data_IF_360896845951
#
_entry.id   IF_360896845951
#
_cell.length_a   1.000
_cell.length_b   1.000
_cell.length_c   1.000
_cell.angle_alpha   90.00
_cell.angle_beta   90.00
_cell.angle_gamma   90.00
#
_symmetry.space_group_name_H-M   'P 1'
#
loop_
_entity.id
_entity.type
_entity.pdbx_description
1 polymer ?
#
# COMPACT_ATOMS: atom_id res chain seq x y z
N UNK A 1 -17.58 -5.94 -1.25
CA UNK A 1 -17.32 -5.35 0.19
C UNK A 1 -17.89 -7.27 0.39
N UNK A 2 -17.36 -7.92 0.64
CA UNK A 2 -17.47 -9.06 1.93
C UNK A 2 -16.37 -10.57 0.92
N UNK A 3 -15.42 -10.67 1.65
CA UNK A 3 -14.32 -11.59 0.81
C UNK A 3 -13.85 -12.33 2.39
N UNK A 4 -14.94 -13.53 2.61
CA UNK A 4 -15.06 -14.83 3.68
C UNK A 4 -13.90 -15.88 3.03
N UNK A 5 -12.89 -16.09 4.00
CA UNK A 5 -12.19 -17.11 3.70
C UNK A 5 -10.80 -17.64 4.78
N UNK A 6 -11.26 -17.28 6.10
CA UNK A 6 -11.05 -18.38 6.95
C UNK A 6 -11.35 -17.15 8.78
N UNK A 7 -11.64 -18.02 9.16
CA UNK A 7 -12.90 -17.48 10.67
C UNK A 7 -12.23 -16.52 11.58
N UNK A 8 -12.50 -15.40 11.35
CA UNK A 8 -12.72 -14.56 12.67
C UNK A 8 -13.97 -13.79 12.22
N UNK A 9 -15.20 -14.11 12.35
CA UNK A 9 -16.64 -13.50 11.93
C UNK A 9 -16.79 -11.80 12.57
N UNK A 10 -15.89 -11.37 13.16
CA UNK A 10 -16.66 -9.65 13.05
C UNK A 10 -16.26 -8.47 11.88
N UNK A 11 -17.04 -8.15 11.11
CA UNK A 11 -16.88 -7.06 10.07
C UNK A 11 -16.16 -6.08 10.12
N UNK A 12 -14.83 -6.03 10.20
CA UNK A 12 -13.86 -4.78 10.67
C UNK A 12 -14.40 -3.75 9.86
N UNK A 13 -13.81 -2.28 10.57
CA UNK A 13 -14.27 -0.95 9.92
C UNK A 13 -12.55 -0.78 9.28
N UNK A 14 -12.75 -0.23 8.04
CA UNK A 14 -11.72 0.31 7.43
C UNK A 14 -11.70 1.93 7.68
N UNK A 15 -10.25 2.15 7.91
CA UNK A 15 -10.29 3.71 8.07
C UNK A 15 -9.20 4.34 6.87
N UNK A 16 -9.06 5.29 5.92
CA UNK A 16 -8.61 5.21 4.86
C UNK A 16 -8.12 7.28 4.93
N UNK A 17 -6.11 7.17 4.86
CA UNK A 17 -5.91 8.43 4.75
C UNK A 17 -4.84 8.47 3.50
N UNK A 18 -5.78 8.63 2.39
CA UNK A 18 -5.41 8.18 0.89
C UNK A 18 -5.33 9.32 0.18
N UNK A 19 -4.16 9.08 -1.25
CA UNK A 19 -4.45 9.89 -2.52
C UNK A 19 -5.25 9.25 -3.10
N UNK A 20 -6.02 9.55 -4.67
CA UNK A 20 -6.04 8.26 -5.43
C UNK A 20 -5.67 8.89 -6.36
N UNK A 21 -5.47 8.41 -7.86
CA UNK A 21 -5.74 8.58 -9.52
C UNK A 21 -6.48 8.09 -10.23
N UNK A 22 -7.32 8.26 -11.02
CA UNK A 22 -8.54 7.23 -11.76
C UNK A 22 -7.96 8.11 -12.80
N UNK A 23 -7.81 6.97 -14.17
CA UNK A 23 -7.97 7.29 -15.62
C UNK A 23 -9.54 8.12 -16.11
N UNK A 24 -8.27 9.15 -16.86
CA UNK A 24 -9.49 10.30 -17.97
C UNK A 24 -9.11 10.17 -19.19
N UNK A 25 -10.09 10.18 -20.12
CA UNK A 25 -9.70 10.28 -21.65
C UNK A 25 -8.50 11.16 -22.44
N UNK A 26 -8.71 12.16 -21.32
CA UNK A 26 -7.48 12.80 -22.15
C UNK A 26 -6.12 13.06 -21.70
N UNK A 27 -6.31 12.11 -20.38
CA UNK A 27 -4.79 12.32 -19.71
C UNK A 27 -3.74 11.23 -20.37
N UNK A 28 -2.68 11.19 -19.43
CA UNK A 28 -1.59 9.76 -20.28
C UNK A 28 -1.90 9.09 -19.01
N UNK A 29 -1.95 7.86 -19.65
CA UNK A 29 -2.73 6.80 -19.05
C UNK A 29 -1.25 6.23 -17.80
N UNK A 30 -1.41 6.03 -16.72
CA UNK A 30 -0.80 5.22 -15.82
C UNK A 30 -0.82 4.06 -15.51
N UNK A 31 0.26 3.20 -15.55
CA UNK A 31 0.29 1.85 -14.67
C UNK A 31 1.36 1.58 -13.71
N UNK A 32 1.73 2.29 -12.94
CA UNK A 32 2.52 2.59 -11.81
C UNK A 32 2.40 4.05 -10.85
N UNK A 33 3.08 3.78 -9.91
CA UNK A 33 3.58 4.49 -8.58
C UNK A 33 4.70 4.54 -8.23
N UNK A 34 5.93 4.68 -8.08
CA UNK A 34 6.63 4.82 -6.99
C UNK A 34 6.91 5.86 -5.82
N UNK A 35 6.70 5.60 -4.71
CA UNK A 35 6.85 6.74 -3.29
C UNK A 35 7.99 6.23 -2.00
N UNK A 36 8.13 7.16 -1.42
CA UNK A 36 8.98 6.84 -0.52
C UNK A 36 7.81 6.84 1.05
N UNK A 37 7.78 5.62 1.72
CA UNK A 37 7.01 5.95 3.00
C UNK A 37 7.44 6.07 3.94
N UNK A 38 7.11 6.76 5.11
CA UNK A 38 8.00 6.43 6.61
C UNK A 38 7.53 5.05 6.95
N UNK A 39 7.60 4.18 7.63
CA UNK A 39 7.93 3.40 8.62
C UNK A 39 7.65 3.53 9.99
N UNK A 40 6.59 2.93 10.80
CA UNK A 40 6.50 3.11 11.84
C UNK A 40 6.08 1.73 12.87
N UNK A 41 6.48 1.59 13.65
CA UNK A 41 6.03 0.13 14.47
C UNK A 41 5.03 1.16 15.71
N UNK A 42 4.04 -0.02 16.33
CA UNK A 42 3.24 -0.47 17.09
C UNK A 42 2.85 -1.45 18.02
N UNK A 43 2.76 -1.59 19.06
CA UNK A 43 2.37 -2.51 19.80
C UNK A 43 0.78 -2.82 19.89
N UNK A 44 0.12 -3.17 18.63
CA UNK A 44 -1.29 -4.21 18.05
C UNK A 44 -1.83 -5.47 18.83
N UNK A 45 -2.72 -5.15 19.17
CA UNK A 45 -3.31 -6.72 19.14
C UNK A 45 -4.39 -6.98 18.47
N UNK A 46 -4.52 -8.67 18.31
CA UNK A 46 -5.59 -9.48 17.71
C UNK A 46 -6.33 -8.38 17.04
N UNK A 47 -6.62 -8.31 15.89
CA UNK A 47 -8.18 -7.71 15.77
C UNK A 47 -7.96 -5.81 15.49
N UNK A 48 -6.42 -5.62 14.95
CA UNK A 48 -5.90 -4.11 14.78
C UNK A 48 -5.36 -4.26 13.75
N UNK A 49 -4.81 -3.60 12.67
CA UNK A 49 -4.35 -3.98 11.81
C UNK A 49 -3.80 -1.70 11.08
N UNK A 50 -2.43 -1.71 10.77
CA UNK A 50 -2.13 -0.45 10.82
C UNK A 50 -1.19 -0.55 9.15
N UNK A 51 -1.12 0.43 8.47
CA UNK A 51 0.06 0.26 7.27
C UNK A 51 0.21 1.59 6.62
N UNK A 52 1.07 1.62 5.53
CA UNK A 52 1.16 2.63 4.54
C UNK A 52 0.82 1.86 3.08
N UNK A 53 0.37 1.89 2.05
CA UNK A 53 0.41 1.04 0.76
C UNK A 53 0.20 1.96 -0.14
N UNK A 54 0.79 1.54 -1.20
CA UNK A 54 0.36 1.78 -2.98
C UNK A 54 -0.86 0.35 -3.06
N UNK A 55 -1.55 0.93 -4.17
CA UNK A 55 -2.58 0.12 -4.72
C UNK A 55 -2.66 0.69 -6.07
N UNK A 56 -3.10 -0.78 -7.36
CA UNK A 56 -2.89 -0.57 -8.31
C UNK A 56 -4.27 -1.47 -8.47
N UNK A 57 -4.92 -1.22 -9.03
CA UNK A 57 -6.41 -1.82 -8.78
C UNK A 57 -7.60 -1.25 -10.08
N UNK A 58 -8.45 -2.41 -10.72
CA UNK A 58 -9.32 -2.23 -11.65
C UNK A 58 -10.43 -3.20 -11.04
N UNK A 59 -11.60 -2.78 -11.76
CA UNK A 59 -12.69 -3.91 -12.12
C UNK A 59 -12.82 -4.38 -12.88
N UNK A 60 -13.12 -5.94 -13.38
CA UNK A 60 -13.69 -6.64 -14.73
C UNK A 60 -15.18 -6.47 -14.98
N UNK A 61 -15.25 -6.62 -16.21
CA UNK A 61 -17.03 -6.71 -16.39
C UNK A 61 -18.13 -7.16 -15.38
N UNK A 62 -17.62 -8.28 -14.77
CA UNK A 62 -18.48 -8.50 -13.60
C UNK A 62 -18.29 -7.98 -12.45
N UNK A 63 -17.88 -6.82 -12.62
CA UNK A 63 -17.57 -6.03 -11.54
C UNK A 63 -16.49 -6.31 -10.24
N UNK A 64 -15.79 -7.53 -10.47
CA UNK A 64 -14.75 -8.40 -9.54
C UNK A 64 -13.59 -7.28 -9.61
N UNK A 65 -13.28 -7.06 -8.31
CA UNK A 65 -12.09 -6.75 -8.30
C UNK A 65 -10.29 -7.31 -8.55
N UNK A 66 -9.80 -6.54 -9.11
CA UNK A 66 -8.23 -6.97 -10.02
C UNK A 66 -7.47 -6.04 -9.34
N UNK A 67 -6.37 -6.45 -7.94
CA UNK A 67 -6.03 -5.76 -7.58
C UNK A 67 -4.31 -6.05 -7.17
N UNK A 68 -3.01 -5.17 -7.45
CA UNK A 68 -1.58 -5.23 -6.89
C UNK A 68 -1.53 -4.39 -5.33
N UNK A 69 -0.96 -4.69 -4.37
CA UNK A 69 -0.88 -3.80 -3.38
C UNK A 69 0.78 -3.78 -2.75
N UNK A 70 1.34 -3.28 -1.97
CA UNK A 70 2.58 -3.30 -1.74
C UNK A 70 2.98 -2.14 -0.41
N UNK A 71 3.65 -2.49 0.07
CA UNK A 71 3.84 -1.40 1.44
C UNK A 71 4.34 -2.17 3.16
N UNK A 72 3.56 -1.38 3.54
CA UNK A 72 4.56 -2.08 5.35
C UNK A 72 3.30 -2.11 5.84
N UNK A 73 2.72 -2.93 6.89
CA UNK A 73 1.68 -3.15 7.60
C UNK A 73 2.57 -3.55 9.23
N UNK A 74 1.24 -3.60 10.12
CA UNK A 74 1.33 -4.36 11.39
C UNK A 74 0.06 -4.83 11.38
N UNK A 75 0.18 -6.50 11.60
CA UNK A 75 -1.07 -7.24 11.42
C UNK A 75 -0.83 -8.62 12.36
N UNK A 76 -0.99 -8.40 14.04
CA UNK A 76 -0.82 -9.31 14.74
C UNK A 76 -1.90 -10.69 14.86
N UNK A 77 -3.18 -10.63 13.98
CA UNK A 77 -3.84 -11.68 13.28
C UNK A 77 -3.14 -12.08 12.58
N UNK A 78 -2.16 -12.21 11.87
CA UNK A 78 -2.11 -12.68 10.32
C UNK A 78 -0.80 -13.34 10.82
N UNK A 79 0.42 -12.14 11.39
CA UNK A 79 1.79 -12.47 11.83
C UNK A 79 1.63 -13.36 12.89
N UNK A 80 0.90 -13.44 14.39
CA UNK A 80 1.21 -14.23 15.28
C UNK A 80 2.30 -12.88 15.94
N UNK A 81 2.38 -11.79 15.58
CA UNK A 81 3.20 -10.88 16.43
C UNK A 81 3.09 -9.17 16.22
N UNK A 82 3.61 -8.16 16.60
CA UNK A 82 3.24 -7.21 16.22
C UNK A 82 4.50 -6.22 15.38
N UNK A 83 5.16 -6.54 15.17
CA UNK A 83 6.43 -6.23 14.08
C UNK A 83 5.63 -5.74 13.07
N UNK A 84 6.54 -4.58 12.38
CA UNK A 84 6.46 -4.06 11.21
C UNK A 84 6.72 -4.88 9.83
N UNK A 85 6.15 -5.59 9.25
CA UNK A 85 6.41 -6.21 7.84
C UNK A 85 5.92 -5.25 6.43
N UNK A 86 7.17 -6.17 5.79
CA UNK A 86 7.35 -5.48 3.98
C UNK A 86 6.29 -6.35 3.62
N UNK A 87 5.08 -5.55 3.08
CA UNK A 87 3.56 -6.56 2.61
C UNK A 87 3.40 -6.54 1.11
N UNK A 88 3.36 -7.48 0.39
CA UNK A 88 2.19 -6.72 -0.80
C UNK A 88 0.99 -7.86 -0.88
N UNK A 89 -0.15 -7.36 -1.75
CA UNK A 89 -1.26 -8.22 -1.67
C UNK A 89 -1.48 -8.41 -3.05
N UNK A 90 -2.15 -9.74 -3.47
CA UNK A 90 -3.10 -9.44 -5.24
C UNK A 90 -4.28 -10.08 -4.56
N UNK A 91 -5.15 -9.62 -5.52
CA UNK A 91 -7.09 -9.70 -5.40
C UNK A 91 -7.01 -10.11 -7.06
N UNK A 92 -7.56 -10.90 -7.22
CA UNK A 92 -8.62 -11.51 -8.95
C UNK A 92 -10.32 -12.00 -7.95
N UNK A 93 -10.69 -11.08 -8.16
CA UNK A 93 -12.61 -11.52 -7.47
C UNK A 93 -12.45 -11.34 -6.29
N UNK A 94 -12.89 -12.90 -5.79
CA UNK A 94 -12.48 -13.60 -4.41
C UNK A 94 -11.39 -13.90 -4.34
N UNK A 95 -10.50 -14.37 -4.38
CA UNK A 95 -8.72 -14.91 -4.67
C UNK A 95 -8.10 -13.54 -3.64
N UNK A 96 -7.98 -13.87 -2.97
CA UNK A 96 -6.94 -12.23 -1.90
C UNK A 96 -5.80 -13.12 -1.59
N UNK A 97 -4.51 -12.85 -2.14
CA UNK A 97 -3.47 -13.77 -1.08
C UNK A 97 -2.59 -12.45 -0.40
N UNK A 98 -2.52 -12.82 0.86
CA UNK A 98 -1.36 -11.84 1.07
C UNK A 98 0.14 -12.53 1.30
N UNK A 99 1.21 -11.45 1.12
CA UNK A 99 2.60 -11.65 0.79
C UNK A 99 2.24 -13.14 -0.03
N UNK A 100 3.16 -14.14 0.30
CA UNK A 100 3.46 -15.27 -0.04
C UNK A 100 3.02 -16.62 0.69
N UNK A 101 2.13 -16.27 1.36
CA UNK A 101 1.08 -17.26 1.63
C UNK A 101 0.54 -18.18 0.92
N UNK A 102 0.37 -18.03 -0.81
CA UNK A 102 -0.48 -18.29 -1.47
C UNK A 102 0.29 -18.54 -2.88
N UNK A 103 0.65 -19.63 -4.17
CA UNK A 103 1.60 -19.32 -4.73
C UNK A 103 1.19 -17.88 -5.48
N UNK A 104 1.99 -16.68 -6.18
CA UNK A 104 1.45 -15.85 -6.94
C UNK A 104 2.99 -14.91 -6.89
N UNK A 105 3.31 -14.70 -6.23
CA UNK A 105 4.15 -13.72 -6.28
C UNK A 105 5.80 -14.84 -6.51
N UNK A 106 6.66 -14.06 -7.13
CA UNK A 106 8.05 -14.54 -7.60
C UNK A 106 8.97 -13.85 -7.14
N UNK A 107 9.65 -14.17 -6.29
CA UNK A 107 10.89 -13.39 -6.01
C UNK A 107 12.16 -13.39 -6.77
N UNK A 108 12.61 -12.08 -7.14
CA UNK A 108 14.19 -12.27 -8.23
C UNK A 108 15.14 -12.97 -7.11
N UNK A 109 16.00 -13.89 -7.73
CA UNK A 109 16.85 -13.86 -6.53
C UNK A 109 17.96 -12.76 -6.05
N UNK A 110 18.18 -11.88 -6.82
CA UNK A 110 19.22 -10.52 -6.02
C UNK A 110 18.49 -9.87 -5.00
N UNK A 111 16.97 -10.41 -4.50
CA UNK A 111 16.32 -9.38 -3.69
C UNK A 111 16.56 -9.86 -1.96
N UNK A 112 17.01 -8.90 -1.30
CA UNK A 112 17.61 -8.86 -0.29
C UNK A 112 16.03 -8.72 0.73
N UNK A 113 15.14 -8.69 0.58
CA UNK A 113 13.52 -8.82 1.10
C UNK A 113 12.67 -9.46 0.58
N UNK A 114 11.54 -10.20 1.40
CA UNK A 114 10.77 -10.82 0.27
C UNK A 114 9.02 -10.11 1.30
N UNK A 115 7.86 -10.60 0.37
CA UNK A 115 6.76 -10.16 1.17
C UNK A 115 6.38 -11.28 2.68
N UNK A 116 6.20 -10.23 3.41
CA UNK A 116 5.85 -11.06 4.87
C UNK A 116 7.05 -10.72 5.88
N UNK A 117 8.42 -10.42 5.29
CA UNK A 117 9.59 -10.05 6.21
C UNK A 117 9.54 -9.04 7.39
N UNK A 118 9.65 -8.89 8.27
CA UNK A 118 9.87 -8.10 9.30
C UNK A 118 11.12 -6.87 8.67
N UNK A 119 10.67 -5.57 9.37
CA UNK A 119 11.40 -4.35 8.69
C UNK A 119 11.64 -4.01 10.11
N UNK A 120 13.26 -3.85 10.07
CA UNK A 120 14.06 -3.73 11.39
C UNK A 120 15.16 -2.92 10.90
N UNK A 121 15.53 -1.24 11.16
CA UNK A 121 14.63 -0.42 12.58
C UNK A 121 13.36 0.10 11.79
N UNK A 122 12.55 0.27 12.07
CA UNK A 122 11.48 1.38 12.26
C UNK A 122 11.99 2.48 12.87
N UNK A 123 10.87 4.02 12.40
CA UNK A 123 11.23 5.33 13.02
C UNK A 123 10.90 5.52 14.70
N UNK A 124 11.80 6.38 14.87
CA UNK A 124 11.22 6.06 16.59
C UNK A 124 11.45 7.93 16.45
N UNK A 125 10.51 8.42 17.95
CA UNK A 125 10.85 9.89 17.84
C UNK A 125 12.36 10.58 18.21
N UNK A 126 13.00 9.99 18.53
CA UNK A 126 14.29 9.83 19.11
C UNK A 126 15.45 9.79 18.34
N UNK A 127 15.04 9.41 17.04
CA UNK A 127 16.05 8.70 16.17
C UNK A 127 15.95 8.91 14.26
N UNK A 128 16.80 9.44 13.46
CA UNK A 128 16.60 9.79 12.18
C UNK A 128 15.15 8.55 12.11
N UNK A 129 14.17 9.18 10.92
CA UNK A 129 13.30 8.29 10.40
C UNK A 129 13.74 7.33 9.27
N UNK A 130 13.07 6.18 9.23
CA UNK A 130 12.99 5.21 8.92
C UNK A 130 12.14 4.80 7.62
N UNK A 131 12.36 4.84 6.73
CA UNK A 131 11.74 4.94 5.44
C UNK A 131 11.83 3.85 4.45
N UNK A 132 10.69 3.06 3.60
CA UNK A 132 11.25 2.42 2.72
C UNK A 132 10.51 3.24 1.31
N UNK A 133 11.14 3.29 0.55
CA UNK A 133 11.20 3.13 -1.18
C UNK A 133 10.10 2.20 -2.04
N UNK A 134 9.14 1.89 -2.23
CA UNK A 134 8.35 1.15 -2.70
C UNK A 134 7.30 1.51 -4.61
N UNK A 135 8.00 0.65 -5.47
CA UNK A 135 7.26 0.59 -6.45
C UNK A 135 6.22 -0.43 -6.71
N UNK A 136 5.53 -0.05 -7.38
CA UNK A 136 4.45 -1.16 -7.99
C UNK A 136 4.25 -0.53 -9.48
N UNK A 137 4.72 -1.34 -10.50
CA UNK A 137 4.56 -0.98 -11.63
C UNK A 137 4.27 -1.96 -12.73
N UNK A 138 3.54 -1.81 -13.75
CA UNK A 138 3.63 -3.16 -15.06
C UNK A 138 5.00 -2.99 -15.90
N UNK A 139 5.37 -3.95 -15.94
CA UNK A 139 6.57 -4.04 -16.89
C UNK A 139 5.87 -4.20 -18.37
N UNK A 140 6.45 -3.28 -19.15
CA UNK A 140 5.90 -3.01 -20.93
C UNK A 140 6.52 -4.30 -21.62
N UNK A 141 7.08 -5.20 -21.10
CA UNK A 141 7.49 -6.24 -22.02
C UNK A 141 6.72 -7.24 -21.92
N UNK A 142 6.53 -7.85 -20.63
CA UNK A 142 6.04 -9.24 -20.27
C UNK A 142 4.61 -8.71 -19.97
N UNK A 143 4.55 -7.26 -19.29
CA UNK A 143 2.78 -7.13 -18.45
C UNK A 143 2.78 -7.45 -17.12
N UNK A 144 3.74 -8.36 -16.56
CA UNK A 144 3.92 -8.61 -15.22
C UNK A 144 3.79 -7.42 -14.01
N UNK A 145 3.22 -7.24 -13.34
CA UNK A 145 3.22 -6.42 -12.18
C UNK A 145 4.47 -6.36 -11.23
N UNK A 146 5.39 -5.73 -11.21
CA UNK A 146 6.65 -5.76 -10.38
C UNK A 146 6.55 -5.07 -9.58
N UNK A 147 7.21 -5.39 -8.23
CA UNK A 147 7.55 -4.96 -7.04
C UNK A 147 8.74 -4.47 -6.54
N UNK A 148 9.29 -3.29 -6.17
CA UNK A 148 10.58 -2.38 -6.00
C UNK A 148 10.54 -2.12 -4.64
N UNK A 149 11.18 -2.62 -4.13
CA UNK A 149 11.75 -2.17 -2.87
C UNK A 149 13.25 -1.50 -2.18
N UNK A 150 13.02 -0.64 -1.46
CA UNK A 150 14.30 -0.47 -0.96
C UNK A 150 14.24 0.45 0.33
N UNK A 151 15.20 -0.43 1.53
CA UNK A 151 15.32 0.43 2.60
C UNK A 151 16.34 1.71 2.97
N UNK A 152 15.59 2.90 3.30
CA UNK A 152 16.31 4.30 3.05
C UNK A 152 17.35 4.21 2.00
N UNK A 153 16.92 4.04 1.14
CA UNK A 153 17.69 4.60 -0.29
C UNK A 153 16.80 3.76 -1.70
N UNK A 154 17.61 3.90 -2.61
CA UNK A 154 16.81 3.47 -3.71
C UNK A 154 16.14 1.94 -3.68
N UNK A 155 14.66 2.15 -4.66
CA UNK A 155 14.18 0.54 -5.01
C UNK A 155 14.90 0.00 -5.68
N UNK A 156 14.49 -1.61 -5.09
CA UNK A 156 15.29 -2.53 -6.33
C UNK A 156 14.19 -3.64 -6.44
N UNK A 157 14.25 -4.06 -7.81
CA UNK A 157 13.07 -5.42 -8.22
C UNK A 157 13.11 -6.21 -7.25
N UNK A 158 12.23 -6.71 -6.64
CA UNK A 158 12.40 -7.47 -5.34
C UNK A 158 11.50 -8.94 -6.34
N UNK A 159 10.64 -8.51 -6.87
CA UNK A 159 9.62 -9.91 -7.64
C UNK A 159 8.60 -9.16 -8.36
N UNK A 160 7.95 -10.08 -8.74
CA UNK A 160 6.82 -9.78 -9.46
C UNK A 160 5.63 -10.82 -9.46
N UNK A 161 4.06 -10.08 -9.92
CA UNK A 161 3.43 -10.91 -10.27
C UNK A 161 3.11 -11.28 -11.51
N UNK A 162 3.09 -12.41 -11.70
CA UNK A 162 2.69 -12.38 -13.30
C UNK A 162 1.16 -12.17 -13.80
N UNK A 163 1.29 -11.63 -14.89
CA UNK A 163 0.15 -10.97 -15.64
C UNK A 163 -1.20 -12.08 -15.39
N UNK A 164 -0.75 -13.34 -15.57
CA UNK A 164 -1.31 -14.85 -15.71
C UNK A 164 -2.36 -14.73 -14.60
N UNK A 165 -2.21 -14.20 -13.69
CA UNK A 165 -2.97 -13.78 -11.75
C UNK A 165 -4.14 -12.66 -12.33
N UNK A 166 -4.27 -12.60 -13.40
CA UNK A 166 -4.98 -11.23 -13.45
C UNK A 166 -5.92 -11.36 -14.50
N UNK A 167 -7.51 -11.42 -14.56
CA UNK A 167 -8.47 -11.02 -15.89
C UNK A 167 -8.39 -9.55 -16.26
N UNK A 168 -8.68 -8.55 -15.69
CA UNK A 168 -8.57 -6.64 -15.99
C UNK A 168 -7.27 -6.44 -15.83
N UNK A 169 -6.26 -6.64 -14.93
CA UNK A 169 -5.37 -5.65 -14.41
C UNK A 169 -4.13 -6.09 -15.80
N UNK A 170 -4.58 -6.93 -16.80
CA UNK A 170 -3.66 -7.40 -17.68
C UNK A 170 -4.14 -6.46 -18.67
N UNK A 171 -4.91 -5.84 -19.49
CA UNK A 171 -5.42 -5.47 -20.15
C UNK A 171 -6.08 -3.90 -20.18
N UNK A 172 -7.09 -3.52 -19.06
CA UNK A 172 -7.75 -2.51 -18.87
C UNK A 172 -7.12 -1.42 -18.08
N UNK A 173 -7.02 -0.25 -18.22
CA UNK A 173 -6.73 1.51 -17.24
C UNK A 173 -6.65 1.04 -16.16
N UNK A 174 -6.10 1.76 -15.53
CA UNK A 174 -6.03 1.12 -13.61
C UNK A 174 -6.11 2.19 -12.57
N UNK A 175 -6.86 2.14 -11.45
CA UNK A 175 -6.58 3.34 -10.90
C UNK A 175 -5.82 3.02 -9.30
N UNK A 176 -5.21 4.27 -9.11
CA UNK A 176 -4.00 4.13 -8.43
C UNK A 176 -4.72 4.84 -7.15
N UNK A 177 -4.04 4.14 -5.61
CA UNK A 177 -4.39 4.84 -4.73
C UNK A 177 -3.19 4.69 -3.45
N UNK A 178 -3.14 5.87 -2.76
CA UNK A 178 -1.75 5.41 -1.77
C UNK A 178 -2.00 5.98 -0.62
N UNK A 179 -1.15 5.90 -0.02
CA UNK A 179 -1.35 6.36 1.65
C UNK A 179 -1.49 5.67 2.93
N UNK A 180 -1.79 5.72 3.62
CA UNK A 180 -2.41 4.91 4.94
C UNK A 180 -3.79 4.78 5.32
N UNK A 181 -3.75 3.09 6.16
CA UNK A 181 -4.97 2.84 6.42
C UNK A 181 -4.83 1.98 8.04
N UNK A 182 -5.69 1.98 8.46
CA UNK A 182 -6.45 1.48 9.81
C UNK A 182 -7.26 0.67 9.99
N UNK A 183 -7.44 -0.12 10.70
CA UNK A 183 -8.50 -1.40 10.32
C UNK A 183 -8.42 -1.99 11.97
N UNK A 184 -9.70 -1.98 12.50
CA UNK A 184 -10.43 -2.38 13.60
C UNK A 184 -11.58 -3.71 13.44
N UNK A 185 -11.27 -4.73 14.28
CA UNK A 185 -12.49 -5.44 14.44
C UNK A 185 -13.73 -4.85 15.68
N UNK A 186 -14.97 -5.35 15.46
CA UNK A 186 -15.84 -4.71 16.56
C UNK A 186 -15.41 -4.75 17.82
N UNK A 187 -15.79 -3.94 18.79
CA UNK A 187 -15.60 -3.78 19.82
C UNK A 187 -13.57 -3.55 20.33
N UNK A 188 -12.68 -3.20 19.03
CA UNK A 188 -11.58 -2.56 19.45
C UNK A 188 -11.57 -1.21 19.10
N UNK A 189 -10.49 -0.52 19.80
CA UNK A 189 -10.26 1.03 19.10
C UNK A 189 -9.49 0.52 18.09
N UNK A 190 -9.45 1.81 17.32
CA UNK A 190 -8.88 2.15 16.05
C UNK A 190 -7.34 2.37 16.37
N UNK A 191 -6.17 1.53 15.92
CA UNK A 191 -4.93 1.81 16.12
C UNK A 191 -4.56 3.38 15.66
N UNK A 192 -3.42 3.78 16.22
CA UNK A 192 -2.57 4.64 15.44
C UNK A 192 -2.48 4.54 14.04
N UNK A 193 -2.41 5.48 13.57
CA UNK A 193 -1.97 5.16 11.84
C UNK A 193 -0.68 6.44 11.09
N UNK A 194 0.18 6.08 10.40
CA UNK A 194 1.81 6.53 10.43
C UNK A 194 1.71 7.03 11.80
N UNK A 195 2.60 7.88 11.91
CA UNK A 195 3.55 7.95 13.04
C UNK A 195 2.45 8.48 14.52
N UNK A 196 1.27 7.91 14.58
CA UNK A 196 0.37 8.35 15.81
C UNK A 196 0.14 9.62 15.65
N UNK A 197 0.57 10.94 14.74
CA UNK A 197 0.11 12.08 14.83
C UNK A 197 -0.65 12.61 13.65
N UNK A 198 -1.27 13.55 14.06
CA UNK A 198 -2.04 14.59 13.01
C UNK A 198 -1.12 14.94 12.18
N UNK A 199 -1.19 15.38 10.70
CA UNK A 199 -0.02 15.73 9.61
C UNK A 199 -0.29 17.36 10.01
N UNK A 200 0.86 17.04 10.98
CA UNK A 200 1.26 18.90 11.09
C UNK A 200 2.75 18.72 11.78
N UNK A 201 2.80 18.22 13.05
CA UNK A 201 4.22 17.59 13.76
C UNK A 201 4.48 16.36 14.03
N UNK A 202 5.56 16.13 13.45
CA UNK A 202 6.10 15.03 13.30
C UNK A 202 5.51 13.58 12.68
N UNK A 203 4.35 14.16 11.45
CA UNK A 203 3.40 12.88 11.07
C UNK A 203 4.35 12.22 10.00
N UNK A 204 4.14 11.46 9.86
CA UNK A 204 4.49 9.99 8.66
C UNK A 204 3.99 11.09 7.34
N UNK A 205 4.83 10.56 6.65
CA UNK A 205 4.74 11.32 5.06
C UNK A 205 4.96 10.28 3.74
N UNK A 206 4.53 10.83 2.72
CA UNK A 206 5.07 9.82 1.57
C UNK A 206 5.40 10.79 0.77
N UNK A 207 6.73 10.81 0.15
CA UNK A 207 7.30 11.86 -0.86
C UNK A 207 8.05 10.83 -2.05
N UNK A 208 8.32 12.16 -2.63
CA UNK A 208 9.21 11.77 -4.11
C UNK A 208 7.96 10.55 -5.06
N UNK A 209 7.02 11.10 -5.00
CA UNK A 209 5.90 10.26 -5.45
C UNK A 209 5.86 10.60 -6.77
N UNK A 210 5.59 9.66 -7.45
CA UNK A 210 6.14 9.49 -9.24
C UNK A 210 4.92 8.71 -10.04
N UNK A 211 4.18 8.93 -11.09
CA UNK A 211 3.72 7.95 -11.65
C UNK A 211 4.78 7.15 -12.73
N UNK A 212 4.21 5.98 -13.60
CA UNK A 212 4.74 5.64 -14.51
C UNK A 212 4.32 5.19 -15.74
N UNK A 213 4.23 5.56 -16.83
CA UNK A 213 3.26 5.54 -18.25
C UNK A 213 3.36 3.89 -18.67
N UNK A 214 2.91 4.00 -19.51
CA UNK A 214 2.61 2.27 -20.47
C UNK A 214 4.26 2.42 -20.55
N UNK A 215 4.76 3.27 -21.48
CA UNK A 215 6.32 3.19 -21.96
C UNK A 215 7.41 2.89 -20.77
N UNK A 216 6.97 2.78 -19.22
CA UNK A 216 7.97 2.88 -18.14
C UNK A 216 8.71 4.79 -17.91
N UNK A 217 8.17 5.51 -18.31
CA UNK A 217 8.65 6.74 -18.08
C UNK A 217 8.20 7.47 -16.86
N UNK A 218 8.78 7.84 -15.95
CA UNK A 218 8.21 9.11 -15.15
C UNK A 218 7.67 9.93 -14.83
N UNK A 219 6.77 10.31 -14.40
CA UNK A 219 5.98 11.45 -14.35
C UNK A 219 5.66 11.81 -13.16
N UNK A 220 6.14 13.82 -12.97
CA UNK A 220 5.54 14.21 -12.20
C UNK A 220 4.07 14.27 -11.67
N UNK A 221 3.46 14.55 -10.61
CA UNK A 221 1.77 14.34 -10.21
C UNK A 221 1.71 16.02 -10.58
N UNK A 222 1.11 15.84 -11.57
CA UNK A 222 0.72 17.52 -12.22
C UNK A 222 -0.95 17.49 -12.06
N UNK A 223 -1.30 16.21 -11.70
CA UNK A 223 -3.47 16.83 -12.35
C UNK A 223 -3.79 16.40 -10.48
N UNK A 224 -4.66 17.32 -10.30
CA UNK A 224 -5.83 17.16 -9.36
C UNK A 224 -5.59 15.75 -8.99
N UNK A 225 -5.66 15.18 -7.85
CA UNK A 225 -5.61 13.50 -6.76
C UNK A 225 -7.18 13.91 -6.01
N UNK A 226 -7.76 12.97 -6.23
CA UNK A 226 -8.85 13.02 -5.12
C UNK A 226 -8.09 12.73 -3.98
N UNK A 227 -9.32 12.55 -2.83
CA UNK A 227 -8.20 12.00 -1.63
C UNK A 227 -9.55 11.60 -0.56
N UNK A 228 -9.02 10.67 0.23
CA UNK A 228 -10.29 10.06 1.34
C UNK A 228 -9.53 10.50 2.50
N UNK A 229 -10.24 11.44 3.81
CA UNK A 229 -9.65 11.87 4.54
C UNK A 229 -11.07 11.81 6.14
N UNK A 230 -11.08 10.48 6.24
CA UNK A 230 -12.26 10.32 7.56
C UNK A 230 -11.53 10.46 8.89
N UNK A 231 -11.33 9.63 9.62
CA UNK A 231 -10.64 9.90 11.47
C UNK A 231 -9.31 10.11 11.33
N UNK A 232 -8.69 9.52 10.31
CA UNK A 232 -7.31 10.03 10.25
C UNK A 232 -7.51 10.92 8.78
N UNK A 233 -6.32 11.49 8.86
CA UNK A 233 -6.05 13.13 8.11
C UNK A 233 -4.78 12.84 7.25
N UNK A 234 -4.99 13.80 5.88
CA UNK A 234 -3.76 13.52 5.37
C UNK A 234 -3.85 15.52 5.34
N UNK A 235 -2.56 15.78 5.21
CA UNK A 235 -1.95 17.17 4.47
C UNK A 235 -2.41 17.36 2.59
N UNK A 236 -3.04 18.48 2.54
CA UNK A 236 -2.22 18.89 1.46
C UNK A 236 -1.20 18.17 0.87
N UNK A 237 -1.27 17.70 -0.76
CA UNK A 237 -0.47 17.30 -1.24
C UNK A 237 0.32 18.79 -2.19
N UNK A 238 1.52 18.40 -1.65
CA UNK A 238 2.65 19.75 -2.15
C UNK A 238 3.61 19.38 -2.91
N UNK A 239 4.33 19.35 -3.95
CA UNK A 239 5.20 19.44 -4.54
C UNK A 239 5.38 17.81 -5.24
N UNK A 240 5.82 16.82 -4.25
CA UNK A 240 6.14 15.25 -4.52
C UNK A 240 5.46 14.95 -3.68
N UNK A 241 4.57 15.30 -2.08
CA UNK A 241 4.46 14.54 -0.97
C UNK A 241 3.34 15.33 -0.57
N UNK A 242 2.97 14.21 0.52
CA UNK A 242 1.97 14.49 1.62
C UNK A 242 2.05 13.69 3.24
N UNK A 243 2.00 14.92 3.94
CA UNK A 243 1.73 13.75 5.32
C UNK A 243 0.40 13.45 5.85
N UNK A 244 0.25 12.42 6.58
CA UNK A 244 -0.91 11.73 6.71
C UNK A 244 -0.67 10.83 8.44
N UNK A 245 -1.97 10.72 8.70
CA UNK A 245 -2.07 9.88 9.94
C UNK A 245 -3.03 10.34 10.92
N UNK A 246 -2.61 9.87 12.33
CA UNK A 246 -3.91 10.12 13.76
C UNK A 246 -3.31 9.71 14.43
N UNK A 247 -3.76 9.45 15.97
CA UNK A 247 -3.74 8.72 17.12
C UNK A 247 -4.46 7.52 17.20
N UNK A 248 -6.23 7.51 16.24
CA UNK A 248 -6.95 6.85 16.32
C UNK A 248 -7.48 7.03 17.73
N UNK A 249 -8.13 5.66 18.22
CA UNK A 249 -8.68 5.50 19.30
C UNK A 249 -10.30 5.61 19.37
N UNK A 250 -10.80 6.94 19.03
CA UNK A 250 -12.15 7.39 19.11
C UNK A 250 -12.58 7.55 17.77
N UNK A 251 -11.97 6.36 16.85
CA UNK A 251 -12.97 6.12 15.81
C UNK A 251 -13.83 4.47 15.52
#
# INVERSE_FOLDING_TARGET
>A
LSSSGHESNQAGTLYLAVYGWGPSDDAITYYGLEATMDVYGFNLEHGQQTGGFISIYNKDEASAINNVIAGWNIEPESYNDSQTHFSTWFTQGSNACPDMRCPGFESVFSSEIVPGMVINPVSSTSSEKQYITVRVSKDPNSGDWQIYYGFNGDARLTGYYPRSLFTSLSYKPVTIMFGGYALKKRHKPSPPMGSGNAPIKNAASFTSVKFFDAGGNTHQINSALGYISNCYRVSDFEHDGFFYGGPGNFC
#
